data_IF_568714169244
#
_entry.id   IF_568714169244
#
_cell.length_a   1.000
_cell.length_b   1.000
_cell.length_c   1.000
_cell.angle_alpha   90.00
_cell.angle_beta   90.00
_cell.angle_gamma   90.00
#
_symmetry.space_group_name_H-M   'P 1'
#
loop_
_entity.id
_entity.type
_entity.pdbx_description
1 polymer ?
#
# COMPACT_ATOMS: atom_id res chain seq x y z
N UNK A 1 -21.25 9.63 6.38
CA UNK A 1 -21.76 9.09 4.52
C UNK A 1 -21.95 7.33 5.25
N UNK A 2 -22.29 6.97 5.55
CA UNK A 2 -21.95 5.11 5.94
C UNK A 2 -22.22 4.84 4.43
N UNK A 3 -21.33 4.04 3.78
CA UNK A 3 -22.03 3.37 2.45
C UNK A 3 -21.91 2.25 2.63
N UNK A 4 -23.41 1.80 3.13
CA UNK A 4 -23.62 0.23 3.34
C UNK A 4 -23.01 -0.68 1.53
N UNK A 5 -22.92 -0.01 0.54
CA UNK A 5 -22.17 -0.03 -0.30
C UNK A 5 -21.37 0.51 -1.27
N UNK A 6 -20.14 -0.46 -1.38
CA UNK A 6 -19.60 0.34 -2.68
C UNK A 6 -19.42 -0.73 -4.11
N UNK A 7 -19.52 0.51 -4.56
CA UNK A 7 -19.48 0.38 -6.30
C UNK A 7 -18.10 0.33 -6.76
N UNK A 8 -17.57 -0.67 -7.52
CA UNK A 8 -15.99 -0.86 -7.99
C UNK A 8 -15.71 -0.71 -9.54
N UNK A 9 -15.03 -0.25 -9.81
CA UNK A 9 -14.86 -0.63 -11.18
C UNK A 9 -13.09 -0.74 -11.21
N UNK A 10 -12.82 -1.94 -11.81
CA UNK A 10 -11.90 -2.86 -11.88
C UNK A 10 -11.05 -2.62 -13.65
N UNK A 11 -9.81 -2.16 -13.86
CA UNK A 11 -9.78 -1.92 -14.96
C UNK A 11 -8.10 -2.22 -15.21
N UNK A 12 -8.21 -2.84 -16.77
CA UNK A 12 -7.21 -3.67 -17.04
C UNK A 12 -7.11 -5.43 -16.95
N UNK A 13 -5.71 -5.83 -17.21
CA UNK A 13 -5.32 -7.22 -16.77
C UNK A 13 -5.84 -8.02 -15.43
N UNK A 14 -6.75 -7.59 -14.92
CA UNK A 14 -6.90 -8.63 -13.56
C UNK A 14 -6.39 -9.88 -13.36
N UNK A 15 -6.80 -10.40 -14.30
CA UNK A 15 -6.81 -12.24 -14.64
C UNK A 15 -5.14 -12.90 -14.49
N UNK A 16 -4.13 -11.80 -14.61
CA UNK A 16 -3.14 -11.91 -14.54
C UNK A 16 -2.53 -12.63 -12.94
N UNK A 17 -2.27 -13.50 -12.84
CA UNK A 17 -1.59 -14.09 -11.82
C UNK A 17 -1.13 -12.88 -10.58
N UNK A 18 -0.02 -12.08 -11.13
CA UNK A 18 0.66 -10.82 -10.17
C UNK A 18 -0.46 -10.14 -9.57
N UNK A 19 -1.76 -9.77 -10.42
CA UNK A 19 -2.81 -8.94 -10.09
C UNK A 19 -3.64 -10.01 -9.17
N UNK A 20 -3.52 -11.22 -8.59
CA UNK A 20 -3.68 -11.86 -7.37
C UNK A 20 -4.01 -11.27 -6.62
N UNK A 21 -3.34 -10.45 -5.96
CA UNK A 21 -3.17 -9.63 -4.46
C UNK A 21 -4.56 -8.62 -4.80
N UNK A 22 -4.79 -7.97 -5.74
CA UNK A 22 -5.98 -7.33 -5.88
C UNK A 22 -7.18 -7.52 -5.94
N UNK A 23 -7.68 -9.12 -6.82
CA UNK A 23 -8.32 -9.32 -6.62
C UNK A 23 -9.45 -9.89 -5.33
N UNK A 24 -7.71 -10.52 -4.78
CA UNK A 24 -7.94 -11.31 -3.39
C UNK A 24 -8.39 -10.17 -2.23
N UNK A 25 -8.07 -8.84 -2.10
CA UNK A 25 -7.92 -7.41 -1.71
C UNK A 25 -9.34 -7.00 -1.92
N UNK A 26 -10.01 -6.77 -2.85
CA UNK A 26 -11.20 -6.51 -3.59
C UNK A 26 -12.55 -7.68 -2.55
N UNK A 27 -12.34 -8.77 -2.72
CA UNK A 27 -13.47 -10.08 -2.42
C UNK A 27 -13.49 -9.55 -1.23
N UNK A 28 -11.86 -9.53 -0.09
CA UNK A 28 -11.90 -9.79 1.39
C UNK A 28 -12.43 -8.21 2.01
N UNK A 29 -12.48 -6.93 1.55
CA UNK A 29 -12.40 -6.06 1.59
C UNK A 29 -13.81 -5.09 1.84
N UNK A 30 -14.16 -5.25 0.31
CA UNK A 30 -15.16 -4.65 -0.41
C UNK A 30 -16.21 -5.10 -0.04
N UNK A 31 -17.06 -4.08 0.88
CA UNK A 31 -18.43 -4.95 1.35
C UNK A 31 -19.39 -5.04 -0.06
N UNK A 32 -20.30 -5.56 0.23
CA UNK A 32 -21.73 -6.26 -1.40
C UNK A 32 -22.08 -4.50 -2.06
N UNK A 33 -21.86 -4.88 -3.52
CA UNK A 33 -21.78 -3.83 -4.39
C UNK A 33 -21.64 -4.12 -5.75
N UNK A 34 -22.06 -2.95 -6.43
CA UNK A 34 -21.17 -3.61 -8.35
C UNK A 34 -19.98 -3.76 -8.13
N UNK A 35 -19.93 -4.64 -8.94
CA UNK A 35 -18.45 -4.79 -9.43
C UNK A 35 -18.58 -4.86 -11.26
N UNK A 36 -17.49 -3.96 -11.64
CA UNK A 36 -17.88 -4.28 -12.75
C UNK A 36 -16.02 -3.83 -13.60
N UNK A 37 -15.79 -4.87 -14.64
CA UNK A 37 -14.59 -4.68 -15.24
C UNK A 37 -14.42 -4.01 -16.67
N UNK A 38 -13.45 -3.63 -16.88
CA UNK A 38 -13.07 -2.95 -18.44
C UNK A 38 -11.68 -3.25 -18.22
N UNK A 39 -11.88 -3.97 -19.86
CA UNK A 39 -10.18 -4.21 -20.24
C UNK A 39 -9.16 -3.26 -20.15
N UNK A 40 -9.52 -2.02 -20.35
CA UNK A 40 -8.49 -0.93 -20.26
C UNK A 40 -9.87 0.60 -19.92
N UNK A 41 -8.81 1.51 -19.87
CA UNK A 41 -9.26 3.19 -19.67
C UNK A 41 -10.34 3.46 -20.48
N UNK A 42 -9.94 3.13 -21.83
CA UNK A 42 -10.97 3.46 -23.00
C UNK A 42 -12.69 2.69 -22.87
N UNK A 43 -12.72 1.63 -22.55
CA UNK A 43 -13.78 0.74 -22.42
C UNK A 43 -14.38 1.12 -20.70
N UNK A 44 -13.50 1.32 -20.07
CA UNK A 44 -13.85 2.26 -18.72
C UNK A 44 -14.79 3.10 -18.80
N UNK A 45 -14.06 4.25 -19.69
CA UNK A 45 -14.56 5.52 -19.80
C UNK A 45 -16.19 5.27 -20.26
N UNK A 46 -15.92 4.36 -21.45
CA UNK A 46 -17.53 4.40 -22.94
C UNK A 46 -18.21 3.64 -21.18
N UNK A 47 -18.19 3.06 -21.01
CA UNK A 47 -19.38 1.92 -19.65
C UNK A 47 -20.15 2.87 -18.85
N UNK A 48 -18.89 3.75 -18.16
CA UNK A 48 -19.06 5.23 -17.37
C UNK A 48 -20.38 6.01 -17.75
N UNK A 49 -20.12 6.25 -19.16
CA UNK A 49 -20.77 7.25 -19.99
C UNK A 49 -22.35 6.72 -20.49
N UNK A 50 -22.08 5.76 -21.14
CA UNK A 50 -23.27 4.90 -21.65
C UNK A 50 -23.90 4.43 -20.41
N UNK A 51 -23.72 4.36 -19.02
CA UNK A 51 -24.78 3.59 -17.91
C UNK A 51 -24.97 4.71 -16.80
N UNK A 52 -24.51 5.93 -17.45
CA UNK A 52 -24.19 7.12 -16.84
C UNK A 52 -24.29 6.68 -14.82
N UNK A 53 -22.71 5.33 -14.42
CA UNK A 53 -22.52 5.12 -13.29
C UNK A 53 -21.67 5.43 -12.87
N UNK A 54 -21.19 6.00 -11.96
CA UNK A 54 -20.01 6.74 -11.13
C UNK A 54 -19.51 5.34 -9.89
N UNK A 55 -18.45 4.49 -9.92
CA UNK A 55 -17.87 4.15 -9.19
C UNK A 55 -17.30 4.69 -8.08
N UNK A 56 -17.58 4.40 -6.69
CA UNK A 56 -16.88 4.79 -5.50
C UNK A 56 -15.45 4.65 -5.37
N UNK A 57 -15.11 3.40 -5.68
CA UNK A 57 -13.49 3.15 -6.08
C UNK A 57 -13.12 2.43 -7.13
N UNK A 58 -12.21 2.88 -8.08
CA UNK A 58 -11.51 2.56 -9.28
C UNK A 58 -10.47 2.13 -9.21
N UNK A 59 -9.70 0.72 -9.72
CA UNK A 59 -8.63 0.03 -9.52
C UNK A 59 -8.01 -0.02 -10.70
N UNK A 60 -6.77 -0.02 -10.89
CA UNK A 60 -6.19 -0.08 -11.96
C UNK A 60 -5.21 -1.26 -11.95
N UNK A 61 -5.34 -2.26 -12.88
CA UNK A 61 -4.03 -3.22 -12.75
C UNK A 61 -3.24 -2.95 -14.08
N UNK A 62 -1.90 -2.13 -13.50
CA UNK A 62 -1.14 -2.12 -14.54
C UNK A 62 0.11 -2.64 -14.58
N UNK A 63 0.23 -3.35 -15.28
CA UNK A 63 1.33 -4.98 -15.87
C UNK A 63 2.48 -4.30 -16.02
N UNK A 64 2.50 -3.26 -16.78
CA UNK A 64 3.77 -3.28 -17.58
C UNK A 64 4.09 -1.68 -17.41
N UNK A 65 4.92 -0.49 -17.77
CA UNK A 65 5.00 0.69 -18.15
C UNK A 65 4.52 1.18 -19.16
N UNK A 66 3.77 2.24 -19.56
CA UNK A 66 3.22 2.69 -20.24
C UNK A 66 2.23 2.34 -20.96
N UNK A 67 1.40 0.84 -20.48
CA UNK A 67 0.56 0.00 -20.35
C UNK A 67 -0.83 1.08 -20.87
N UNK A 68 -1.29 1.92 -20.39
CA UNK A 68 -1.85 3.07 -20.53
C UNK A 68 -1.58 4.73 -21.05
N UNK A 69 -2.12 5.26 -22.04
CA UNK A 69 -2.14 6.27 -22.51
C UNK A 69 -2.08 7.74 -21.43
N UNK A 70 -1.45 8.38 -21.29
CA UNK A 70 -1.07 9.65 -20.48
C UNK A 70 -2.77 10.61 -20.80
N UNK A 71 -3.09 10.39 -22.10
CA UNK A 71 -4.81 11.16 -22.29
C UNK A 71 -5.90 10.29 -21.26
N UNK A 72 -5.81 9.15 -21.65
CA UNK A 72 -6.54 8.41 -20.94
C UNK A 72 -6.56 8.13 -19.46
N UNK A 73 -5.42 7.88 -18.98
CA UNK A 73 -5.45 8.47 -17.48
C UNK A 73 -5.92 9.84 -16.94
N UNK A 74 -5.40 11.36 -17.63
CA UNK A 74 -5.82 12.02 -17.22
C UNK A 74 -7.72 12.08 -17.38
N UNK A 75 -7.90 12.19 -18.69
CA UNK A 75 -9.37 12.23 -18.86
C UNK A 75 -10.20 11.05 -17.86
N UNK A 76 -9.85 9.75 -17.47
CA UNK A 76 -10.45 9.33 -16.34
C UNK A 76 -10.19 9.46 -14.86
N UNK A 77 -9.14 10.50 -14.81
CA UNK A 77 -9.12 11.45 -13.68
C UNK A 77 -10.01 12.30 -13.39
N UNK A 78 -10.10 12.61 -14.41
CA UNK A 78 -11.63 14.25 -15.13
C UNK A 78 -12.46 14.07 -14.79
N UNK A 79 -12.86 12.67 -15.71
CA UNK A 79 -14.20 12.13 -15.45
C UNK A 79 -15.06 11.57 -14.36
N UNK A 80 -13.85 10.69 -13.12
CA UNK A 80 -14.27 10.79 -12.17
C UNK A 80 -14.13 11.24 -10.70
N UNK A 81 -13.82 12.44 -11.06
CA UNK A 81 -13.26 13.27 -9.31
C UNK A 81 -13.39 12.72 -8.49
N UNK A 82 -14.86 12.32 -8.07
CA UNK A 82 -15.19 12.02 -6.93
C UNK A 82 -14.95 10.76 -6.55
N UNK A 83 -14.71 9.51 -7.30
CA UNK A 83 -13.86 8.28 -7.26
C UNK A 83 -12.68 8.03 -6.59
N UNK A 84 -12.09 7.44 -5.12
CA UNK A 84 -11.00 6.93 -4.98
C UNK A 84 -10.73 6.11 -6.11
N UNK A 85 -9.29 6.54 -6.19
CA UNK A 85 -8.49 6.27 -7.95
C UNK A 85 -7.10 5.32 -7.07
N UNK A 86 -7.14 4.07 -7.32
CA UNK A 86 -6.14 3.37 -7.06
C UNK A 86 -5.22 3.01 -8.15
N UNK A 87 -3.89 2.89 -8.40
CA UNK A 87 -3.20 2.41 -9.62
C UNK A 87 -2.41 0.90 -9.21
N UNK A 88 -2.64 -0.22 -8.94
CA UNK A 88 -1.81 -1.01 -8.67
C UNK A 88 -0.99 -1.50 -9.51
N UNK A 89 0.26 -1.43 -9.32
CA UNK A 89 1.16 -1.97 -10.35
C UNK A 89 2.20 -2.71 -10.42
N UNK A 90 2.40 -3.64 -11.18
CA UNK A 90 3.21 -4.76 -10.99
C UNK A 90 4.87 -4.80 -11.01
N UNK A 91 5.61 -5.68 -10.77
CA UNK A 91 7.21 -5.61 -10.47
C UNK A 91 8.34 -4.87 -11.32
N UNK A 92 7.66 -4.96 -12.62
CA UNK A 92 7.77 -4.13 -13.98
C UNK A 92 7.78 -2.71 -14.07
N UNK A 93 7.23 -2.01 -13.25
CA UNK A 93 6.56 -0.87 -13.00
C UNK A 93 7.34 0.34 -11.51
N UNK A 94 8.28 -0.71 -10.90
CA UNK A 94 8.60 -0.31 -9.50
C UNK A 94 9.23 1.01 -10.14
N UNK A 95 10.26 1.06 -11.06
CA UNK A 95 10.95 2.05 -11.77
C UNK A 95 10.00 3.30 -12.25
N UNK A 96 9.43 2.87 -12.84
CA UNK A 96 8.32 3.93 -13.33
C UNK A 96 8.01 5.40 -12.39
N UNK A 97 7.99 4.91 -10.99
CA UNK A 97 7.61 6.27 -9.79
C UNK A 97 8.75 6.98 -9.83
N UNK A 98 9.95 6.82 -10.51
CA UNK A 98 11.29 7.55 -10.62
C UNK A 98 11.12 8.57 -11.68
N UNK A 99 10.85 7.82 -12.94
CA UNK A 99 11.33 7.99 -14.46
C UNK A 99 9.93 9.01 -15.17
N UNK A 100 8.92 8.30 -14.93
CA UNK A 100 7.56 8.28 -15.55
C UNK A 100 6.28 9.42 -14.51
N UNK A 101 5.81 10.29 -14.64
CA UNK A 101 4.60 10.94 -13.83
C UNK A 101 3.63 10.91 -14.58
N UNK A 102 2.65 9.55 -15.10
CA UNK A 102 1.94 9.24 -15.87
C UNK A 102 0.56 9.27 -14.60
N UNK A 103 1.08 8.63 -13.95
CA UNK A 103 0.09 8.11 -12.87
C UNK A 103 0.56 8.93 -11.79
N UNK A 104 -0.73 10.18 -11.06
CA UNK A 104 -0.23 11.00 -9.60
C UNK A 104 0.54 9.80 -8.95
N UNK A 105 1.23 10.14 -7.76
CA UNK A 105 2.39 9.56 -6.94
C UNK A 105 1.45 8.97 -5.84
N UNK A 106 0.28 9.58 -5.81
CA UNK A 106 -1.34 9.56 -4.37
C UNK A 106 -1.44 8.94 -4.92
N UNK A 107 -1.77 7.98 -6.03
CA UNK A 107 -2.71 6.85 -6.27
C UNK A 107 -1.85 5.60 -6.30
N UNK A 108 -0.77 5.48 -6.23
CA UNK A 108 0.09 4.29 -6.81
C UNK A 108 0.55 3.54 -5.77
N UNK A 109 0.42 2.29 -5.76
CA UNK A 109 0.65 1.49 -4.96
C UNK A 109 0.99 0.24 -6.00
N UNK A 110 2.25 -0.72 -5.41
CA UNK A 110 2.25 -1.91 -5.73
C UNK A 110 1.66 -3.29 -5.21
N UNK A 111 1.84 -3.42 -6.28
CA UNK A 111 -0.09 -5.28 -5.99
C UNK A 111 0.53 -6.00 -4.89
N UNK A 112 1.38 -5.78 -4.12
CA UNK A 112 1.56 -6.23 -2.77
C UNK A 112 1.45 -5.50 -1.61
N UNK A 113 1.25 -3.87 -2.02
CA UNK A 113 0.48 -3.22 -1.00
C UNK A 113 -0.71 -3.05 -1.28
N UNK A 114 -1.75 -3.72 -2.45
CA UNK A 114 -3.29 -3.52 -2.68
C UNK A 114 -4.03 -3.62 -2.01
N UNK A 115 -3.90 -4.29 -1.27
CA UNK A 115 -4.83 -5.13 -0.04
C UNK A 115 -4.89 -4.14 1.10
N UNK A 116 -3.52 -3.01 1.91
CA UNK A 116 -3.94 -2.41 2.23
C UNK A 116 -4.10 -0.97 2.29
N UNK A 117 -3.74 -0.60 0.82
CA UNK A 117 -4.08 0.19 0.33
C UNK A 117 -5.47 0.71 0.16
N UNK A 118 -6.41 -0.37 -1.01
CA UNK A 118 -7.29 -0.52 -0.53
C UNK A 118 -8.56 -0.40 0.52
N UNK A 119 -8.13 -1.09 1.35
CA UNK A 119 -8.67 -1.23 2.78
C UNK A 119 -8.45 0.17 3.66
N UNK A 120 -7.85 0.92 2.87
CA UNK A 120 -7.88 2.29 3.48
C UNK A 120 -8.54 3.45 2.50
N UNK A 121 -8.45 3.33 1.73
CA UNK A 121 -9.63 3.77 0.92
C UNK A 121 -11.18 3.65 1.15
N UNK A 122 -11.08 2.33 1.22
CA UNK A 122 -12.76 2.17 2.13
C UNK A 122 -12.74 2.91 3.34
N UNK A 123 -11.71 3.11 4.15
CA UNK A 123 -11.80 3.83 5.36
C UNK A 123 -12.10 4.89 4.67
N UNK A 124 -11.60 6.10 3.86
CA UNK A 124 -11.73 7.07 3.22
C UNK A 124 -13.24 7.21 3.13
N UNK A 125 -13.84 6.34 2.32
CA UNK A 125 -15.14 6.38 2.00
C UNK A 125 -15.99 6.23 3.22
N UNK A 126 -15.97 5.23 4.51
CA UNK A 126 -16.26 5.61 5.38
C UNK A 126 -16.66 6.60 6.17
N UNK A 127 -15.80 7.89 5.70
CA UNK A 127 -15.41 8.84 6.54
C UNK A 127 -14.41 8.60 8.00
N UNK A 128 -13.71 7.68 7.71
CA UNK A 128 -12.95 7.18 9.31
C UNK A 128 -11.88 7.67 8.98
N UNK A 129 -10.76 8.06 7.84
CA UNK A 129 -9.43 8.53 7.67
C UNK A 129 -9.62 9.63 6.11
N UNK A 130 -8.79 10.52 6.54
CA UNK A 130 -8.50 11.63 5.29
C UNK A 130 -8.15 11.34 4.22
N UNK A 131 -8.60 11.54 2.79
CA UNK A 131 -8.25 11.47 1.74
C UNK A 131 -6.86 11.80 1.42
N UNK A 132 -5.91 10.98 0.88
CA UNK A 132 -4.92 11.51 0.34
C UNK A 132 -5.20 12.54 -0.94
N UNK A 133 -4.84 13.46 -1.13
CA UNK A 133 -4.82 14.25 -2.38
C UNK A 133 -4.26 14.05 -3.81
N UNK A 134 -5.10 13.95 -4.69
CA UNK A 134 -4.04 13.70 -5.86
C UNK A 134 -2.78 14.83 -6.21
N UNK A 135 -3.18 15.54 -5.48
CA UNK A 135 -1.62 16.33 -5.93
C UNK A 135 -0.57 16.10 -4.76
N UNK A 136 -1.02 15.06 -3.88
CA UNK A 136 0.38 14.98 -2.47
C UNK A 136 1.38 14.27 -2.92
N UNK A 137 2.30 15.00 -2.75
CA UNK A 137 3.84 14.34 -2.58
C UNK A 137 4.16 13.30 -2.54
N UNK A 138 5.37 12.90 -3.27
CA UNK A 138 5.98 11.68 -2.78
C UNK A 138 5.99 11.03 -1.30
N UNK A 139 6.38 12.24 -0.22
CA UNK A 139 6.42 12.01 0.78
C UNK A 139 5.68 11.80 2.07
N UNK A 140 3.94 12.98 1.47
CA UNK A 140 2.70 12.66 1.69
C UNK A 140 2.14 11.29 1.59
N UNK A 141 2.50 10.92 0.17
CA UNK A 141 2.56 8.98 -0.31
C UNK A 141 2.69 8.49 0.53
N UNK A 142 4.35 8.36 0.88
CA UNK A 142 4.70 7.14 2.01
C UNK A 142 4.28 7.18 2.81
N UNK A 143 3.81 8.60 3.94
CA UNK A 143 3.41 8.77 5.04
C UNK A 143 2.13 7.84 5.31
N UNK A 144 0.90 8.34 4.24
CA UNK A 144 -0.51 7.54 4.17
C UNK A 144 0.21 5.90 3.90
N UNK A 145 0.99 5.84 3.10
CA UNK A 145 1.42 3.97 2.97
C UNK A 145 1.79 3.19 4.07
N UNK A 146 2.64 4.26 4.93
CA UNK A 146 3.53 3.75 6.20
C UNK A 146 2.88 3.51 7.40
N UNK A 147 1.80 4.56 7.68
CA UNK A 147 0.65 4.73 8.86
C UNK A 147 0.69 3.49 9.29
N UNK A 148 0.13 2.28 8.94
CA UNK A 148 0.32 0.97 9.53
C UNK A 148 1.63 0.23 10.19
N UNK A 149 2.65 1.09 9.86
CA UNK A 149 3.82 0.48 10.45
C UNK A 149 3.73 0.91 12.35
N UNK A 150 2.90 2.15 12.13
CA UNK A 150 3.18 3.10 13.33
C UNK A 150 2.11 2.53 14.78
N UNK A 151 0.81 1.55 14.18
CA UNK A 151 0.02 1.63 15.41
C UNK A 151 0.66 -0.17 16.03
N UNK A 152 1.49 -0.39 15.64
CA UNK A 152 2.47 -1.66 16.16
C UNK A 152 3.89 -1.70 16.32
N UNK A 153 4.30 -0.18 15.97
CA UNK A 153 5.39 0.20 17.09
C UNK A 153 5.42 1.53 17.52
N UNK A 154 4.34 1.07 18.52
CA UNK A 154 4.35 1.96 19.76
C UNK A 154 5.46 1.25 20.55
N UNK A 155 6.42 0.66 20.03
CA UNK A 155 7.51 0.21 21.35
C UNK A 155 7.50 0.99 22.40
N UNK A 156 7.70 0.06 23.65
CA UNK A 156 7.69 0.43 25.07
C UNK A 156 9.11 1.94 25.05
N UNK A 157 8.09 3.33 25.26
CA UNK A 157 9.09 4.00 25.94
C UNK A 157 10.54 3.27 26.18
N UNK A 158 11.40 3.74 25.63
CA UNK A 158 12.87 3.60 25.61
C UNK A 158 13.03 4.07 26.91
N UNK A 159 13.41 3.50 28.29
CA UNK A 159 13.27 4.16 29.65
C UNK A 159 14.95 4.00 29.38
N UNK A 160 15.46 5.27 29.80
CA UNK A 160 16.62 5.75 29.38
C UNK A 160 17.57 4.92 30.27
N UNK A 161 18.58 4.03 29.46
CA UNK A 161 19.41 2.84 29.94
C UNK A 161 19.76 3.68 31.68
N UNK A 162 20.04 3.53 32.83
CA UNK A 162 20.64 3.28 33.83
C UNK A 162 21.99 3.62 33.81
N UNK A 163 22.63 4.91 34.29
CA UNK A 163 23.97 5.16 34.23
C UNK A 163 24.62 3.58 34.71
N UNK A 164 25.93 3.55 34.65
CA UNK A 164 26.96 2.69 34.84
C UNK A 164 27.32 2.55 36.17
N UNK A 165 26.97 2.14 36.58
CA UNK A 165 27.59 2.43 38.00
C UNK A 165 29.22 2.61 38.04
N UNK A 166 30.30 3.60 38.58
CA UNK A 166 31.24 3.85 38.71
C UNK A 166 32.21 2.73 39.61
N UNK A 167 33.09 1.86 38.82
CA UNK A 167 34.02 1.15 39.14
C UNK A 167 34.95 2.13 40.11
N UNK A 168 34.53 1.36 41.93
CA UNK A 168 35.36 1.61 42.93
C UNK A 168 36.18 0.61 42.81
N UNK A 169 37.68 0.81 43.18
CA UNK A 169 38.41 -0.45 42.84
C UNK A 169 38.45 -1.45 44.19
N UNK A 170 38.48 -2.69 43.95
CA UNK A 170 39.37 -3.95 44.81
C UNK A 170 38.92 -4.91 44.52
N UNK A 171 39.96 -6.01 43.80
CA UNK A 171 40.37 -7.31 44.29
C UNK A 171 39.42 -8.12 44.34
N UNK A 172 39.29 -9.45 43.45
CA UNK A 172 39.12 -10.53 43.35
C UNK A 172 39.94 -11.27 42.99
N UNK A 173 40.57 -12.68 43.71
CA UNK A 173 41.64 -13.72 43.32
C UNK A 173 40.95 -14.42 42.21
N UNK A 174 42.34 -14.57 41.30
CA UNK A 174 42.05 -15.74 39.95
C UNK A 174 42.98 -16.74 40.72
N UNK A 175 42.10 -18.13 40.95
CA UNK A 175 42.53 -19.11 41.09
C UNK A 175 43.22 -19.21 39.72
N UNK A 176 44.35 -20.06 39.09
CA UNK A 176 44.97 -20.21 37.79
C UNK A 176 44.63 -22.13 38.25
N UNK A 177 43.82 -22.59 37.25
CA UNK A 177 43.77 -23.96 37.44
C UNK A 177 45.15 -24.57 36.16
N UNK A 178 46.27 -25.32 36.41
CA UNK A 178 46.88 -26.39 35.49
C UNK A 178 46.35 -27.26 34.69
N UNK A 179 46.51 -27.49 33.90
CA UNK A 179 46.08 -28.60 32.70
C UNK A 179 47.68 -29.59 33.22
N UNK A 180 47.12 -30.97 33.86
CA UNK A 180 48.06 -31.71 33.82
C UNK A 180 47.60 -33.16 35.20
N UNK A 181 46.62 -33.58 34.60
CA UNK A 181 46.05 -34.91 35.13
C UNK A 181 45.16 -35.61 33.72
N UNK A 182 46.53 -35.44 32.41
CA UNK A 182 45.52 -37.44 32.33
C UNK A 182 46.29 -38.69 32.53
N UNK A 183 45.61 -39.92 32.13
CA UNK A 183 45.42 -41.19 32.89
C UNK A 183 45.53 -41.37 34.06
N UNK A 184 44.32 -42.15 33.54
CA UNK A 184 43.54 -43.74 34.27
C UNK A 184 43.01 -43.82 33.71
N UNK A 185 41.83 -44.19 32.83
CA UNK A 185 41.99 -45.72 32.57
C UNK A 185 41.20 -46.43 31.21
#
# INVERSE_FOLDING_TARGET
MEFDSVDVLLIGAASRSEMQPVCTALFRHVPMGRLQRAPDIPAALNTVAVERWYPHLVVVCQSWPDEFARRDIEHLIGVLPTSRLVCCYGVWCESDGRNRQLWPVAVRVPVRGAAERIRRELEVLRGERMALPVTASRDEAFGFQSEAIDRRVRLDAVKPVPSAPSLGPASTVIQVISPDQALRT
#
